data_IF_096556446333
#
_entry.id   IF_096556446333
#
_cell.length_a   1.000
_cell.length_b   1.000
_cell.length_c   1.000
_cell.angle_alpha   90.00
_cell.angle_beta   90.00
_cell.angle_gamma   90.00
#
_symmetry.space_group_name_H-M   'P 1'
#
loop_
_entity.id
_entity.type
_entity.pdbx_description
1 polymer ?
#
# COMPACT_ATOMS: atom_id res chain seq x y z
N UNK A 1 -2.39 -18.09 12.07
CA UNK A 1 -1.42 -18.15 10.39
C UNK A 1 0.36 -18.16 10.52
N UNK A 2 0.93 -17.69 11.58
CA UNK A 2 2.18 -18.12 11.81
C UNK A 2 2.24 -19.51 12.60
N UNK A 3 1.07 -20.46 12.96
CA UNK A 3 1.91 -21.98 13.33
C UNK A 3 1.51 -22.58 12.44
N UNK A 4 0.73 -22.06 11.00
CA UNK A 4 0.80 -22.83 9.44
C UNK A 4 2.22 -22.53 8.62
N UNK A 5 2.74 -21.35 8.81
CA UNK A 5 3.74 -21.38 8.56
C UNK A 5 4.75 -21.90 9.38
N UNK A 6 5.33 -21.82 10.49
CA UNK A 6 6.43 -22.72 11.53
C UNK A 6 5.68 -24.42 11.57
N UNK A 7 4.51 -24.95 10.84
CA UNK A 7 4.40 -26.24 11.02
C UNK A 7 4.94 -26.94 9.60
N UNK A 8 4.97 -25.98 8.61
CA UNK A 8 5.80 -26.35 7.16
C UNK A 8 7.02 -26.75 7.05
N UNK A 9 8.13 -25.89 7.33
CA UNK A 9 9.18 -26.33 7.42
C UNK A 9 9.97 -25.29 6.38
N UNK A 10 8.68 -24.37 6.21
CA UNK A 10 9.42 -23.60 4.94
C UNK A 10 9.91 -22.22 5.07
N UNK A 11 11.23 -22.46 5.31
CA UNK A 11 12.13 -20.86 5.17
C UNK A 11 11.86 -19.78 4.31
N UNK A 12 11.42 -20.40 3.18
CA UNK A 12 11.00 -19.29 2.30
C UNK A 12 9.37 -18.38 2.61
N UNK A 13 8.36 -19.36 2.82
CA UNK A 13 7.26 -19.09 3.41
C UNK A 13 7.18 -18.32 4.49
N UNK A 14 7.93 -18.49 5.41
CA UNK A 14 8.19 -17.82 6.62
C UNK A 14 9.05 -16.23 5.71
N UNK A 15 9.97 -16.37 5.40
CA UNK A 15 10.33 -15.06 5.28
C UNK A 15 9.82 -13.57 4.31
N UNK A 16 8.54 -14.98 3.18
CA UNK A 16 7.64 -14.23 2.55
C UNK A 16 6.60 -12.89 3.17
N UNK A 17 6.45 -14.13 4.22
CA UNK A 17 5.65 -13.33 5.68
C UNK A 17 5.90 -12.36 5.82
N UNK A 18 6.99 -12.14 6.53
CA UNK A 18 7.50 -11.07 7.42
C UNK A 18 8.04 -9.93 6.54
N UNK A 19 8.04 -10.46 5.10
CA UNK A 19 8.52 -8.91 3.82
C UNK A 19 7.02 -8.60 3.60
N UNK A 20 6.07 -9.37 3.84
CA UNK A 20 4.38 -8.67 3.42
C UNK A 20 4.01 -7.92 4.78
N UNK A 21 4.59 -8.43 5.85
CA UNK A 21 4.27 -7.87 7.76
C UNK A 21 4.80 -6.64 7.55
N UNK A 22 6.30 -6.66 6.84
CA UNK A 22 7.08 -4.98 7.01
C UNK A 22 6.45 -4.21 6.49
N UNK A 23 6.08 -4.50 4.95
CA UNK A 23 5.29 -4.08 3.95
C UNK A 23 4.07 -3.16 4.51
N UNK A 24 3.21 -3.53 4.98
CA UNK A 24 1.94 -3.52 5.41
C UNK A 24 2.07 -2.92 6.66
N UNK A 25 3.07 -3.03 7.35
CA UNK A 25 3.72 -2.00 8.63
C UNK A 25 3.61 -0.52 8.50
N UNK A 26 4.53 -0.75 7.23
CA UNK A 26 5.00 0.52 6.60
C UNK A 26 3.97 1.10 6.02
N UNK A 27 3.03 0.80 5.01
CA UNK A 27 1.78 1.26 5.01
C UNK A 27 0.87 1.79 5.57
N UNK A 28 0.79 1.06 7.15
CA UNK A 28 -0.39 1.73 7.72
C UNK A 28 0.79 2.76 8.56
N UNK A 29 1.99 3.44 8.68
CA UNK A 29 2.26 4.23 9.01
C UNK A 29 2.40 5.17 8.44
N UNK A 30 2.85 5.12 7.16
CA UNK A 30 2.88 6.04 6.04
C UNK A 30 1.34 6.57 6.27
N UNK A 31 0.36 6.44 6.16
CA UNK A 31 -1.26 6.40 6.25
C UNK A 31 -1.49 7.30 7.42
N UNK A 32 -1.06 7.04 8.92
CA UNK A 32 -1.17 7.90 10.29
C UNK A 32 -0.80 8.53 9.90
N UNK A 33 0.75 9.12 9.56
CA UNK A 33 1.75 10.40 9.23
C UNK A 33 1.31 11.19 8.22
N UNK A 34 0.34 10.47 7.08
CA UNK A 34 0.10 11.42 5.74
C UNK A 34 -0.43 13.02 6.34
N UNK A 35 -1.47 12.81 7.62
CA UNK A 35 -1.90 14.00 8.01
C UNK A 35 -0.96 14.79 8.79
N UNK A 36 0.13 14.73 8.96
CA UNK A 36 0.99 15.69 10.10
C UNK A 36 2.23 15.98 8.78
N UNK A 37 1.35 17.38 8.03
CA UNK A 37 2.59 18.28 7.49
C UNK A 37 2.17 18.99 6.15
N UNK A 38 1.18 19.51 5.81
CA UNK A 38 0.85 20.41 5.03
C UNK A 38 0.05 21.89 5.61
N UNK A 39 0.98 22.06 6.44
CA UNK A 39 0.40 23.98 6.80
C UNK A 39 0.61 24.85 5.97
N UNK A 40 1.63 24.59 4.79
CA UNK A 40 2.70 25.72 4.06
C UNK A 40 1.96 26.08 2.94
N UNK A 41 1.72 25.33 1.85
CA UNK A 41 1.13 25.11 0.23
C UNK A 41 0.30 25.73 -0.08
N UNK A 42 -1.09 25.38 1.03
CA UNK A 42 -2.56 25.88 1.16
C UNK A 42 -2.62 27.50 1.51
N UNK A 43 -0.98 27.97 1.86
CA UNK A 43 -1.80 29.64 2.55
C UNK A 43 -1.14 30.30 1.08
N UNK A 44 -1.52 29.48 0.09
CA UNK A 44 -1.75 31.17 -0.95
C UNK A 44 -2.39 30.96 -2.00
N UNK A 45 -3.58 31.11 -1.90
CA UNK A 45 -4.06 32.29 -3.48
C UNK A 45 -4.12 31.57 -4.89
N UNK A 46 -4.84 30.68 -5.53
CA UNK A 46 -4.66 29.53 -6.57
C UNK A 46 -3.97 28.71 -6.71
N UNK A 47 -4.21 26.91 -6.55
CA UNK A 47 -4.31 26.04 -6.82
C UNK A 47 -4.85 26.17 -8.18
N UNK A 48 -3.94 26.05 -9.07
CA UNK A 48 -4.19 25.45 -10.49
C UNK A 48 -5.16 24.13 -10.86
N UNK A 49 -6.02 24.66 -11.41
CA UNK A 49 -7.37 22.98 -11.70
C UNK A 49 -6.28 21.97 -11.91
N UNK A 50 -5.11 21.84 -12.48
CA UNK A 50 -5.03 20.42 -12.81
C UNK A 50 -3.89 19.66 -11.98
N UNK A 51 -3.71 20.85 -10.82
CA UNK A 51 -2.87 20.14 -10.07
C UNK A 51 -3.67 19.20 -8.83
N UNK A 52 -4.96 19.84 -9.00
CA UNK A 52 -6.47 19.49 -7.86
C UNK A 52 -6.56 18.14 -9.05
N UNK A 53 -6.65 18.44 -10.02
CA UNK A 53 -7.26 16.82 -10.51
C UNK A 53 -6.67 15.79 -10.77
N UNK A 54 -5.17 16.44 -10.61
CA UNK A 54 -4.34 15.29 -10.35
C UNK A 54 -4.27 14.74 -9.13
N UNK A 55 -4.42 15.45 -7.69
CA UNK A 55 -4.70 14.99 -6.37
C UNK A 55 -5.67 13.80 -6.55
N UNK A 56 -6.93 14.41 -6.76
CA UNK A 56 -8.14 13.91 -7.05
C UNK A 56 -8.24 12.70 -7.89
N UNK A 57 -7.26 12.88 -8.83
CA UNK A 57 -6.75 10.79 -9.42
C UNK A 57 -5.98 9.93 -8.71
N UNK A 58 -5.29 10.85 -7.73
CA UNK A 58 -4.22 9.77 -6.96
C UNK A 58 -5.38 9.17 -5.62
N UNK A 59 -6.23 10.36 -5.13
CA UNK A 59 -7.25 9.95 -4.19
C UNK A 59 -8.34 8.75 -4.55
N UNK A 60 -8.85 8.93 -5.76
CA UNK A 60 -9.05 7.76 -6.64
C UNK A 60 -8.50 6.49 -6.43
N UNK A 61 -7.56 6.41 -7.17
CA UNK A 61 -6.68 5.54 -7.24
C UNK A 61 -6.36 4.66 -6.21
N UNK A 62 -6.30 5.16 -4.97
CA UNK A 62 -6.02 4.88 -3.60
C UNK A 62 -7.35 4.08 -3.28
N UNK A 63 -8.12 4.29 -3.65
CA UNK A 63 -9.66 3.76 -3.24
C UNK A 63 -9.60 2.23 -4.00
N UNK A 64 -9.39 2.29 -5.17
CA UNK A 64 -9.33 1.20 -6.14
C UNK A 64 -7.73 0.08 -5.73
N UNK A 65 -6.90 0.87 -5.40
CA UNK A 65 -6.06 -0.03 -4.74
C UNK A 65 -6.20 -0.92 -3.25
N UNK A 66 -7.12 0.14 -2.45
CA UNK A 66 -7.16 -0.67 -1.02
C UNK A 66 -8.00 -1.95 -1.49
N UNK A 67 -9.31 -1.38 -2.92
CA UNK A 67 -9.98 -3.22 -3.12
C UNK A 67 -9.39 -4.45 -3.65
N UNK A 68 -8.08 -3.52 -4.27
CA UNK A 68 -7.34 -4.86 -4.78
C UNK A 68 -6.19 -5.27 -3.43
N UNK A 69 -5.71 -4.55 -2.34
CA UNK A 69 -5.13 -5.65 -1.53
C UNK A 69 -6.23 -6.01 -1.09
N UNK A 70 -7.51 -5.42 -0.57
CA UNK A 70 -8.32 -6.44 0.46
C UNK A 70 -8.85 -7.86 -0.62
N UNK A 71 -9.45 -7.70 -1.72
CA UNK A 71 -9.31 -9.12 -2.85
C UNK A 71 -7.87 -9.90 -2.59
N UNK A 72 -7.07 -9.42 -2.73
CA UNK A 72 -5.69 -10.34 -2.50
C UNK A 72 -5.85 -10.97 -1.02
N UNK A 73 -5.66 -10.06 -0.09
CA UNK A 73 -5.88 -11.16 1.63
C UNK A 73 -7.08 -11.70 1.03
N UNK A 74 -8.18 -11.65 0.94
CA UNK A 74 -9.03 -12.71 0.75
C UNK A 74 -8.91 -13.65 -0.12
N UNK A 75 -7.58 -13.77 -0.96
CA UNK A 75 -7.41 -14.83 -1.86
C UNK A 75 -6.46 -15.69 -0.54
N UNK A 76 -5.90 -15.40 -0.05
CA UNK A 76 -4.65 -15.74 0.52
C UNK A 76 -5.87 -16.45 1.82
N UNK A 77 -6.28 -16.32 2.23
CA UNK A 77 -7.54 -16.57 3.48
C UNK A 77 -7.98 -18.08 3.01
N UNK A 78 -8.64 -17.42 1.37
CA UNK A 78 -9.22 -19.38 1.05
C UNK A 78 -8.40 -20.02 0.18
N UNK A 79 -6.81 -19.71 0.19
CA UNK A 79 -6.09 -20.41 -0.23
C UNK A 79 -5.74 -21.74 0.42
N UNK A 80 -5.50 -22.70 -0.31
CA UNK A 80 -4.69 -23.94 -0.19
C UNK A 80 -3.22 -23.96 -0.08
N UNK A 81 -2.71 -24.66 0.77
CA UNK A 81 -1.08 -24.72 0.83
C UNK A 81 -0.44 -24.98 -0.14
N UNK A 82 -1.04 -25.63 -1.16
CA UNK A 82 -0.09 -25.61 -2.39
C UNK A 82 0.36 -23.96 -3.51
N UNK A 83 -1.16 -23.43 -2.91
CA UNK A 83 -1.23 -22.21 -3.70
C UNK A 83 -0.95 -21.03 -2.33
N UNK A 84 -0.39 -20.71 -1.72
CA UNK A 84 -0.11 -20.04 -0.40
C UNK A 84 0.78 -18.69 -0.87
N UNK A 85 1.67 -19.61 -1.70
CA UNK A 85 2.99 -18.47 -2.08
C UNK A 85 2.68 -17.99 -2.95
N UNK A 86 1.76 -18.07 -4.07
CA UNK A 86 1.45 -17.43 -5.25
C UNK A 86 0.25 -16.17 -4.79
N UNK A 87 -0.58 -16.72 -3.59
CA UNK A 87 -1.51 -15.82 -3.09
C UNK A 87 -0.62 -14.88 -2.31
N UNK A 88 0.58 -15.14 -1.23
CA UNK A 88 1.04 -14.03 -0.61
C UNK A 88 1.79 -13.42 -1.58
N UNK A 89 2.24 -13.66 -2.90
CA UNK A 89 3.23 -12.62 -3.39
C UNK A 89 2.60 -12.21 -4.52
N UNK A 90 0.99 -12.37 -4.65
CA UNK A 90 0.55 -11.39 -5.18
C UNK A 90 -0.20 -10.30 -4.09
N UNK A 91 -0.10 -10.63 -2.96
CA UNK A 91 -0.89 -9.67 -2.07
C UNK A 91 0.52 -8.78 -1.68
N UNK A 92 1.61 -9.30 -1.79
CA UNK A 92 2.47 -8.45 -1.82
C UNK A 92 3.09 -7.18 -2.79
N UNK A 93 2.69 -8.04 -3.73
CA UNK A 93 2.93 -6.71 -4.99
C UNK A 93 2.03 -5.99 -5.08
N UNK A 94 0.52 -6.11 -4.43
CA UNK A 94 -0.73 -5.10 -4.38
C UNK A 94 -0.14 -4.29 -3.30
N UNK A 95 -0.29 -4.50 -2.25
CA UNK A 95 0.93 -4.22 -0.95
C UNK A 95 1.60 -2.90 -1.23
N UNK A 96 2.94 -2.86 -2.40
CA UNK A 96 3.35 -2.41 -2.99
C UNK A 96 3.30 -1.39 -4.06
N UNK A 97 2.41 -1.60 -4.91
CA UNK A 97 2.06 -0.44 -5.58
C UNK A 97 0.98 0.35 -4.84
N UNK A 98 0.29 0.16 -4.27
CA UNK A 98 -0.53 0.62 -3.09
C UNK A 98 0.72 1.70 -2.26
N UNK A 99 2.13 1.18 -1.13
CA UNK A 99 2.58 1.87 -1.02
C UNK A 99 2.97 3.12 -2.29
N UNK A 100 3.21 2.74 -3.02
CA UNK A 100 4.32 3.88 -3.95
C UNK A 100 2.68 4.79 -4.53
N UNK A 101 1.76 4.21 -4.73
CA UNK A 101 0.71 5.49 -4.84
C UNK A 101 0.52 6.16 -3.69
N UNK A 102 0.73 6.14 -2.86
CA UNK A 102 1.21 6.85 -1.34
C UNK A 102 2.57 7.56 -1.16
N UNK A 103 3.26 7.32 -1.98
CA UNK A 103 4.61 8.17 -2.15
C UNK A 103 4.23 9.66 -3.58
N UNK A 104 3.80 8.92 -4.40
CA UNK A 104 3.70 9.44 -5.12
C UNK A 104 2.45 10.68 -5.18
N UNK A 105 1.42 10.50 -4.04
CA UNK A 105 0.29 11.24 -3.51
C UNK A 105 1.31 12.50 -2.64
N UNK A 106 2.23 11.84 -1.63
CA UNK A 106 3.20 12.64 -0.62
C UNK A 106 3.86 13.74 -2.10
N UNK A 107 4.75 13.26 -2.46
CA UNK A 107 5.58 14.08 -3.61
C UNK A 107 4.89 15.01 -4.28
N UNK A 108 3.42 15.43 -4.97
CA UNK A 108 2.53 15.93 -5.28
C UNK A 108 1.99 16.88 -4.42
N UNK A 109 1.80 16.47 -3.36
CA UNK A 109 0.81 17.19 -2.08
C UNK A 109 2.61 18.51 -2.28
N UNK A 110 3.96 17.69 -1.60
CA UNK A 110 5.38 18.91 -1.17
C UNK A 110 5.41 19.40 -2.25
N UNK A 111 4.75 19.15 -4.00
CA UNK A 111 5.52 19.65 -4.64
C UNK A 111 6.70 19.30 -5.16
N UNK A 112 7.39 18.35 -5.29
CA UNK A 112 7.97 17.89 -5.62
C UNK A 112 8.18 16.97 -7.34
N UNK A 113 7.38 16.77 -7.49
CA UNK A 113 6.54 16.65 -9.31
C UNK A 113 5.90 17.79 -9.58
N UNK A 114 6.95 18.70 -10.53
CA UNK A 114 6.34 19.52 -11.00
C UNK A 114 6.75 19.27 -12.69
#
# INVERSE_FOLDING_TARGET
>A
MMPVIAASGDSNLAQLYNQIQAVFDRVVAKLRTASYGYSGFFDAVKIREAELDRMLEFDWGLVEAVDRVVKAADTVAKSEPGKLAEALSALRGELLAFEDLLAKRDEVIRGILA
#
